data_IF_425671503589
#
_entry.id   IF_425671503589
#
_cell.length_a   1.000
_cell.length_b   1.000
_cell.length_c   1.000
_cell.angle_alpha   90.00
_cell.angle_beta   90.00
_cell.angle_gamma   90.00
#
_symmetry.space_group_name_H-M   'P 1'
#
loop_
_entity.id
_entity.type
_entity.pdbx_description
1 polymer ?
#
# COMPACT_ATOMS: atom_id res chain seq x y z
N UNK A 1 20.96 10.90 -21.35
CA UNK A 1 20.33 12.53 -21.34
C UNK A 1 19.25 12.55 -20.61
N UNK A 2 19.08 13.75 -19.38
CA UNK A 2 18.32 14.14 -18.53
C UNK A 2 16.95 13.88 -19.16
N UNK A 3 16.17 13.09 -18.72
CA UNK A 3 14.76 12.53 -19.08
C UNK A 3 13.75 13.78 -18.89
N UNK A 4 13.48 14.78 -19.14
CA UNK A 4 12.27 16.09 -19.12
C UNK A 4 11.05 15.13 -19.22
N UNK A 5 10.15 15.92 -18.31
CA UNK A 5 8.50 15.63 -18.31
C UNK A 5 8.13 16.37 -19.71
N UNK A 6 7.43 15.81 -20.36
CA UNK A 6 6.92 16.29 -21.44
C UNK A 6 5.26 16.65 -21.00
N UNK A 7 4.74 18.34 -20.95
CA UNK A 7 3.88 18.60 -20.79
C UNK A 7 2.45 19.72 -21.53
N UNK A 8 1.94 18.74 -21.66
CA UNK A 8 0.38 19.40 -22.29
C UNK A 8 -0.88 20.32 -21.17
N UNK A 9 -0.97 21.79 -21.75
CA UNK A 9 -1.90 22.83 -21.89
C UNK A 9 -3.00 22.76 -22.29
N UNK A 10 -4.17 22.24 -21.12
CA UNK A 10 -5.67 22.34 -21.82
C UNK A 10 -6.39 23.75 -21.20
N UNK A 11 -6.51 24.70 -21.84
CA UNK A 11 -6.88 25.76 -21.07
C UNK A 11 -7.29 26.91 -22.37
N UNK A 12 -8.90 27.51 -21.80
CA UNK A 12 -9.25 28.16 -23.13
C UNK A 12 -9.09 29.48 -23.02
N UNK A 13 -8.51 30.84 -21.63
CA UNK A 13 -7.67 31.94 -21.48
C UNK A 13 -6.74 31.52 -22.26
N UNK A 14 -5.96 32.37 -23.50
CA UNK A 14 -4.93 32.65 -23.11
C UNK A 14 -3.50 33.08 -22.25
N UNK A 15 -3.92 33.93 -21.73
CA UNK A 15 -3.00 34.79 -20.50
C UNK A 15 -3.27 33.91 -19.34
N UNK A 16 -3.99 32.42 -19.19
CA UNK A 16 -3.74 31.62 -17.55
C UNK A 16 -2.58 30.47 -18.52
N UNK A 17 -2.77 30.39 -19.92
CA UNK A 17 -1.73 28.97 -20.71
C UNK A 17 -0.29 29.90 -20.59
N UNK A 18 -0.16 31.20 -20.36
CA UNK A 18 1.09 32.07 -20.88
C UNK A 18 1.39 31.94 -19.09
N UNK A 19 0.63 32.03 -18.31
CA UNK A 19 1.13 32.07 -17.43
C UNK A 19 1.69 31.07 -16.27
N UNK A 20 1.05 29.81 -16.82
CA UNK A 20 1.88 28.32 -16.56
C UNK A 20 3.16 27.85 -17.07
N UNK A 21 3.27 28.50 -18.42
CA UNK A 21 5.11 28.78 -19.46
C UNK A 21 5.99 29.71 -18.34
N UNK A 22 5.11 30.59 -17.84
CA UNK A 22 6.08 31.54 -17.24
C UNK A 22 6.64 31.02 -15.59
N UNK A 23 5.75 30.18 -14.84
CA UNK A 23 6.00 29.25 -13.88
C UNK A 23 6.64 28.13 -13.99
N UNK A 24 7.17 27.84 -15.37
CA UNK A 24 7.25 26.55 -15.87
C UNK A 24 8.96 27.13 -16.53
N UNK A 25 9.47 28.66 -16.77
CA UNK A 25 10.62 29.07 -17.82
C UNK A 25 11.69 27.88 -16.99
N UNK A 26 12.14 28.12 -15.91
CA UNK A 26 13.49 27.83 -15.18
C UNK A 26 13.19 26.58 -14.70
N UNK A 27 12.42 25.55 -14.94
CA UNK A 27 12.23 24.03 -14.68
C UNK A 27 12.75 23.21 -15.01
N UNK A 28 14.06 22.58 -15.12
CA UNK A 28 14.84 21.74 -15.99
C UNK A 28 14.72 20.55 -16.09
N UNK A 29 13.38 20.12 -15.54
CA UNK A 29 12.76 18.95 -15.06
C UNK A 29 11.18 18.69 -16.14
N UNK A 30 10.78 20.17 -16.77
CA UNK A 30 9.45 19.65 -17.98
C UNK A 30 9.60 20.59 -18.72
N UNK A 31 9.32 19.98 -19.64
CA UNK A 31 8.94 20.70 -21.08
C UNK A 31 7.56 21.04 -21.30
N UNK A 32 7.17 22.12 -21.73
CA UNK A 32 5.40 22.44 -22.47
C UNK A 32 5.70 22.15 -23.96
N UNK A 33 5.33 21.07 -24.34
CA UNK A 33 5.36 20.64 -25.63
C UNK A 33 4.17 20.69 -26.55
N UNK A 34 3.38 21.36 -25.89
CA UNK A 34 1.89 21.92 -26.54
C UNK A 34 1.04 22.54 -25.72
N UNK A 35 -0.22 22.89 -26.53
CA UNK A 35 -1.14 24.07 -25.88
C UNK A 35 -1.98 23.61 -26.67
N UNK A 36 -3.51 23.48 -25.54
CA UNK A 36 -4.48 23.21 -26.88
C UNK A 36 -5.43 24.50 -25.90
N UNK A 37 -6.76 25.23 -26.53
CA UNK A 37 -7.34 26.31 -26.28
C UNK A 37 -8.99 25.41 -26.10
N UNK A 38 -9.13 24.26 -26.22
CA UNK A 38 -10.47 23.46 -25.76
C UNK A 38 -10.47 22.30 -25.94
N UNK A 39 -10.95 21.07 -25.14
CA UNK A 39 -10.69 20.11 -24.49
C UNK A 39 -10.76 19.15 -25.86
N UNK A 40 -11.41 19.38 -26.82
CA UNK A 40 -11.34 18.47 -27.77
C UNK A 40 -9.96 18.39 -28.83
N UNK A 41 -9.26 19.68 -29.20
CA UNK A 41 -8.05 19.36 -29.49
C UNK A 41 -6.95 18.88 -28.27
N UNK A 42 -7.12 19.33 -27.35
CA UNK A 42 -6.30 18.55 -26.00
C UNK A 42 -6.49 17.00 -26.62
N UNK A 43 -7.18 16.54 -26.58
CA UNK A 43 -7.86 15.11 -26.05
C UNK A 43 -7.02 14.54 -27.49
N UNK A 44 -6.80 15.18 -28.39
CA UNK A 44 -6.63 14.99 -29.75
C UNK A 44 -5.04 15.15 -29.74
N UNK A 45 -4.37 15.90 -29.02
CA UNK A 45 -2.99 16.07 -28.60
C UNK A 45 -2.15 15.03 -27.54
N UNK A 46 -3.25 14.54 -26.90
CA UNK A 46 -3.05 13.76 -25.92
C UNK A 46 -2.57 12.36 -26.45
N UNK A 47 -3.21 12.06 -27.61
CA UNK A 47 -3.62 10.97 -28.38
C UNK A 47 -2.37 10.93 -28.97
N UNK A 48 -1.72 11.67 -29.88
CA UNK A 48 -0.68 11.64 -30.56
C UNK A 48 0.50 11.99 -29.71
N UNK A 49 0.58 12.92 -28.72
CA UNK A 49 2.05 13.35 -27.96
C UNK A 49 2.13 12.32 -26.72
N UNK A 50 1.31 11.48 -26.42
CA UNK A 50 1.60 10.75 -24.75
C UNK A 50 2.00 11.73 -23.66
N UNK A 51 1.62 13.05 -23.22
CA UNK A 51 2.42 13.69 -23.05
C UNK A 51 2.61 13.00 -21.17
N UNK A 52 3.42 13.42 -19.95
CA UNK A 52 3.61 13.00 -19.42
C UNK A 52 2.99 13.56 -18.39
N UNK A 53 2.46 14.74 -18.30
CA UNK A 53 1.75 15.74 -17.73
C UNK A 53 0.40 16.20 -18.25
N UNK A 54 -0.85 15.92 -18.04
CA UNK A 54 -1.80 17.29 -18.35
C UNK A 54 -2.21 18.27 -17.59
N UNK A 55 -2.24 19.83 -17.53
CA UNK A 55 -3.15 20.48 -16.88
C UNK A 55 -3.82 20.92 -17.68
N UNK A 56 -5.31 20.66 -16.83
CA UNK A 56 -6.28 20.41 -17.53
C UNK A 56 -6.90 21.63 -17.03
N UNK A 57 -7.89 22.89 -17.82
CA UNK A 57 -8.51 24.00 -16.77
C UNK A 57 -10.06 22.76 -16.85
N UNK A 58 -10.62 23.36 -15.54
CA UNK A 58 -11.82 22.38 -15.13
C UNK A 58 -12.97 23.63 -15.54
N UNK A 59 -12.99 24.56 -15.98
CA UNK A 59 -13.74 25.68 -16.17
C UNK A 59 -14.87 25.94 -15.02
N UNK A 60 -15.82 26.79 -15.48
CA UNK A 60 -16.91 26.94 -14.38
C UNK A 60 -18.32 27.16 -15.44
N UNK A 61 -19.05 26.04 -14.94
CA UNK A 61 -19.35 24.88 -14.14
C UNK A 61 -18.16 23.88 -14.69
N UNK A 62 -17.56 23.02 -13.16
CA UNK A 62 -16.80 22.15 -13.45
C UNK A 62 -16.92 21.05 -13.96
N UNK A 63 -18.46 20.34 -14.03
CA UNK A 63 -19.19 19.64 -14.76
C UNK A 63 -18.83 18.82 -16.40
N UNK A 64 -17.98 19.59 -16.93
CA UNK A 64 -17.96 19.53 -18.46
C UNK A 64 -16.49 19.35 -18.28
N UNK A 65 -15.41 19.42 -17.49
CA UNK A 65 -13.97 19.55 -17.43
C UNK A 65 -14.06 18.01 -16.78
N UNK A 66 -14.24 17.80 -15.52
CA UNK A 66 -14.66 16.45 -14.95
C UNK A 66 -14.76 15.02 -15.73
N UNK A 67 -15.83 15.23 -16.74
CA UNK A 67 -16.09 14.54 -17.65
C UNK A 67 -14.84 14.35 -18.48
N UNK A 68 -14.01 15.44 -18.91
CA UNK A 68 -12.93 15.36 -19.88
C UNK A 68 -11.87 14.92 -19.40
N UNK A 69 -11.71 15.06 -18.09
CA UNK A 69 -10.30 13.90 -17.44
C UNK A 69 -10.56 12.62 -17.74
N UNK A 70 -11.63 11.74 -17.53
CA UNK A 70 -11.97 10.61 -17.68
C UNK A 70 -11.37 9.70 -18.99
N UNK A 71 -11.77 10.87 -19.74
CA UNK A 71 -12.04 10.64 -21.54
C UNK A 71 -10.03 10.93 -21.69
N UNK A 72 -9.35 11.64 -20.55
CA UNK A 72 -8.04 12.01 -21.16
C UNK A 72 -7.20 10.72 -20.58
N UNK A 73 -7.58 10.16 -19.54
CA UNK A 73 -7.07 8.92 -19.05
C UNK A 73 -7.49 7.73 -19.92
N UNK A 74 -8.29 7.44 -20.25
CA UNK A 74 -8.45 6.36 -21.12
C UNK A 74 -7.92 6.86 -22.17
N UNK A 75 -7.42 7.76 -23.12
CA UNK A 75 -6.69 7.84 -24.31
C UNK A 75 -5.05 7.99 -23.50
N UNK A 76 -4.53 7.90 -22.66
CA UNK A 76 -3.58 8.09 -22.57
C UNK A 76 -3.31 7.62 -20.59
N UNK A 77 -3.50 6.20 -20.36
CA UNK A 77 -3.67 5.96 -19.06
C UNK A 77 -2.33 6.05 -18.32
N UNK A 78 -1.11 6.37 -18.58
CA UNK A 78 0.11 7.18 -18.02
C UNK A 78 0.20 8.23 -17.83
N UNK A 79 -0.08 9.47 -18.44
CA UNK A 79 -0.73 10.91 -18.12
C UNK A 79 -0.75 11.19 -16.88
N UNK A 80 -0.04 12.28 -16.28
CA UNK A 80 -0.59 12.57 -14.89
C UNK A 80 -1.50 13.50 -15.27
N UNK A 81 -3.00 13.63 -14.67
CA UNK A 81 -3.90 14.75 -15.18
C UNK A 81 -3.94 16.04 -14.05
N UNK A 82 -3.72 17.45 -13.82
CA UNK A 82 -3.59 17.87 -12.94
C UNK A 82 -4.87 18.87 -13.71
N UNK A 83 -5.52 19.22 -12.72
CA UNK A 83 -6.97 19.82 -12.58
C UNK A 83 -6.25 21.59 -12.11
N UNK A 84 -7.03 22.48 -12.79
CA UNK A 84 -6.76 24.02 -12.48
C UNK A 84 -8.13 24.30 -11.97
N UNK A 85 -8.64 25.10 -11.34
CA UNK A 85 -10.38 25.67 -11.16
C UNK A 85 -9.50 27.13 -9.70
N UNK A 86 -10.78 27.96 -10.36
CA UNK A 86 -10.89 28.76 -9.12
C UNK A 86 -11.78 28.04 -7.66
N UNK A 87 -11.13 28.73 -6.95
CA UNK A 87 -11.63 28.47 -5.37
C UNK A 87 -11.48 26.96 -4.78
N UNK A 88 -11.27 26.83 -3.61
CA UNK A 88 -11.20 24.99 -2.91
C UNK A 88 -12.45 24.77 -2.03
N UNK A 89 -13.31 24.59 -3.40
CA UNK A 89 -14.84 23.85 -2.74
C UNK A 89 -14.84 22.38 -2.93
N UNK A 90 -14.10 21.67 -1.34
CA UNK A 90 -14.23 20.47 -0.99
C UNK A 90 -15.17 19.49 -1.96
N UNK A 91 -16.09 19.85 -2.18
CA UNK A 91 -16.76 18.84 -3.57
C UNK A 91 -16.13 18.64 -4.91
N UNK A 92 -15.64 19.83 -5.28
CA UNK A 92 -15.00 19.87 -6.62
C UNK A 92 -14.05 19.34 -6.37
N UNK A 93 -12.92 19.30 -5.39
CA UNK A 93 -11.66 18.47 -5.19
C UNK A 93 -12.01 16.68 -5.17
N UNK A 94 -12.79 16.23 -4.26
CA UNK A 94 -13.16 14.96 -4.27
C UNK A 94 -13.78 14.85 -5.56
N UNK A 95 -14.69 15.24 -6.48
CA UNK A 95 -15.03 15.14 -7.75
C UNK A 95 -13.68 15.32 -8.32
N UNK A 96 -13.25 15.59 -8.52
CA UNK A 96 -11.72 15.64 -9.38
C UNK A 96 -11.06 14.26 -9.10
N UNK A 97 -10.64 13.85 -8.09
CA UNK A 97 -9.63 12.95 -7.66
C UNK A 97 -10.71 11.54 -7.95
N UNK A 98 -12.34 11.38 -7.84
CA UNK A 98 -12.76 10.08 -8.34
C UNK A 98 -12.94 10.13 -9.88
N UNK A 99 -12.53 11.41 -10.88
CA UNK A 99 -12.71 11.11 -12.22
C UNK A 99 -11.11 10.57 -12.43
N UNK A 100 -9.97 11.13 -11.58
CA UNK A 100 -8.72 10.10 -11.66
C UNK A 100 -7.74 11.63 -11.55
N UNK A 101 -8.00 12.75 -11.64
CA UNK A 101 -6.70 13.96 -11.16
C UNK A 101 -6.34 13.41 -9.97
N UNK A 102 -5.25 13.49 -10.45
CA UNK A 102 -3.40 13.18 -9.76
C UNK A 102 -3.61 14.37 -8.41
N UNK A 103 -3.68 15.67 -9.27
CA UNK A 103 -3.68 17.11 -8.83
C UNK A 103 -4.47 18.10 -8.72
N UNK A 104 -4.90 18.66 -7.61
CA UNK A 104 -5.73 19.64 -7.89
C UNK A 104 -5.00 21.22 -7.58
N UNK A 105 -4.37 22.12 -8.58
CA UNK A 105 -4.30 23.25 -8.64
C UNK A 105 -5.49 24.60 -8.64
N UNK A 106 -5.00 24.99 -7.45
CA UNK A 106 -6.28 26.38 -6.93
C UNK A 106 -5.87 27.32 -7.69
N UNK A 107 -6.30 28.25 -8.23
CA UNK A 107 -6.18 29.50 -8.81
C UNK A 107 -5.50 30.79 -8.47
N UNK A 108 -5.02 31.81 -7.67
CA UNK A 108 -3.53 31.81 -8.68
C UNK A 108 -2.87 30.81 -8.11
N UNK A 109 -2.38 30.04 -9.39
CA UNK A 109 -1.29 28.53 -8.83
C UNK A 109 0.15 29.53 -8.94
N UNK A 110 0.26 29.07 -7.33
CA UNK A 110 2.11 29.02 -7.19
C UNK A 110 3.26 28.53 -8.44
N UNK A 111 4.20 28.97 -8.06
CA UNK A 111 5.05 28.56 -8.19
C UNK A 111 5.72 26.89 -7.82
N UNK A 112 5.78 27.32 -6.47
CA UNK A 112 6.06 26.29 -5.17
C UNK A 112 4.73 25.03 -5.26
N UNK A 113 3.63 25.16 -5.90
CA UNK A 113 2.49 24.43 -5.40
C UNK A 113 2.58 23.24 -7.52
N UNK A 114 2.71 24.39 -8.19
CA UNK A 114 2.97 23.52 -9.29
C UNK A 114 4.65 22.84 -9.44
N UNK A 115 5.24 22.87 -9.09
CA UNK A 115 7.09 22.63 -8.77
C UNK A 115 6.77 21.47 -8.45
N UNK A 116 6.20 21.44 -6.94
CA UNK A 116 6.00 20.12 -6.06
C UNK A 116 5.23 19.31 -6.98
N UNK A 117 4.23 19.29 -7.32
CA UNK A 117 3.29 18.31 -8.72
C UNK A 117 3.90 18.16 -9.40
N UNK A 118 4.65 18.61 -10.08
CA UNK A 118 5.79 18.25 -11.39
C UNK A 118 6.23 17.25 -10.39
N UNK A 119 7.28 17.38 -9.53
CA UNK A 119 8.22 16.71 -8.93
C UNK A 119 7.88 15.63 -7.95
N UNK A 120 6.43 15.35 -7.67
CA UNK A 120 5.79 14.34 -7.20
C UNK A 120 5.44 13.59 -8.86
N UNK A 121 5.43 13.55 -9.56
CA UNK A 121 5.30 13.07 -10.98
C UNK A 121 6.45 12.59 -11.52
N UNK A 122 7.48 13.31 -11.17
CA UNK A 122 9.00 12.75 -12.09
C UNK A 122 9.68 11.87 -10.99
N UNK A 123 9.31 11.52 -9.62
CA UNK A 123 9.67 10.65 -8.56
C UNK A 123 9.14 9.03 -9.11
N UNK A 124 7.66 9.44 -9.16
CA UNK A 124 6.55 8.58 -9.51
C UNK A 124 7.39 7.68 -10.68
N UNK A 125 7.70 8.55 -11.58
CA UNK A 125 8.09 8.09 -13.14
C UNK A 125 9.31 7.31 -13.27
N UNK A 126 10.17 8.28 -12.72
CA UNK A 126 11.54 7.33 -12.28
C UNK A 126 11.53 6.01 -11.32
N UNK A 127 10.45 6.07 -10.52
CA UNK A 127 10.37 4.49 -9.70
C UNK A 127 9.67 3.76 -10.93
N UNK A 128 9.04 4.03 -11.61
CA UNK A 128 8.49 3.02 -12.57
C UNK A 128 9.31 2.82 -14.15
N UNK A 129 10.31 3.48 -14.41
CA UNK A 129 10.78 3.34 -15.48
C UNK A 129 12.42 2.61 -14.70
N UNK A 130 12.30 2.26 -13.40
CA UNK A 130 13.39 1.02 -12.90
C UNK A 130 12.08 -0.06 -12.73
N UNK A 131 12.51 -0.82 -13.66
CA UNK A 131 11.68 -2.09 -14.75
C UNK A 131 10.62 -3.03 -13.10
N UNK A 132 10.23 -3.54 -13.72
CA UNK A 132 9.63 -4.61 -12.82
C UNK A 132 10.51 -5.62 -11.95
N UNK A 133 11.53 -5.72 -12.31
CA UNK A 133 12.94 -6.29 -11.65
C UNK A 133 13.42 -5.61 -10.49
N UNK A 134 13.24 -4.22 -10.30
CA UNK A 134 13.91 -3.30 -9.18
C UNK A 134 12.88 -2.86 -8.09
N UNK A 135 11.71 -3.46 -8.19
CA UNK A 135 10.29 -2.74 -7.32
C UNK A 135 10.31 -4.18 -6.40
N UNK A 136 10.16 -3.33 -5.49
CA UNK A 136 10.24 -4.00 -3.86
C UNK A 136 9.02 -4.32 -3.91
N UNK A 137 8.89 -5.57 -2.96
CA UNK A 137 7.55 -6.35 -2.43
C UNK A 137 6.99 -5.60 -1.25
N UNK A 138 5.82 -5.34 -1.66
CA UNK A 138 5.10 -4.91 -0.21
C UNK A 138 3.97 -5.76 0.26
N UNK A 139 3.76 -5.78 1.41
CA UNK A 139 3.34 -7.19 2.08
C UNK A 139 2.54 -6.37 3.35
N UNK A 140 1.19 -5.80 3.07
CA UNK A 140 0.09 -5.45 4.06
C UNK A 140 -0.27 -6.54 4.95
N UNK A 141 -0.36 -6.47 6.37
CA UNK A 141 -0.87 -7.39 7.56
C UNK A 141 -2.48 -6.61 8.02
N UNK A 142 -2.94 -7.26 7.54
CA UNK A 142 -4.44 -6.80 8.55
C UNK A 142 -5.09 -8.31 9.24
N UNK A 143 -5.34 -8.00 10.52
CA UNK A 143 -6.26 -8.32 11.36
C UNK A 143 -7.78 -8.16 11.65
N UNK A 144 -8.62 -8.58 10.93
CA UNK A 144 -10.37 -8.56 11.21
C UNK A 144 -10.43 -7.80 12.62
N UNK A 145 -9.73 -8.53 13.63
CA UNK A 145 -9.98 -8.64 15.17
C UNK A 145 -8.66 -8.54 15.82
N UNK A 146 -8.53 -7.58 16.66
CA UNK A 146 -7.44 -7.28 17.44
C UNK A 146 -7.31 -8.79 18.31
N UNK A 147 -5.95 -9.11 18.85
CA UNK A 147 -5.59 -9.90 19.46
C UNK A 147 -5.26 -10.91 18.62
N UNK A 148 -5.72 -11.37 17.44
CA UNK A 148 -4.98 -12.25 16.72
C UNK A 148 -3.72 -12.82 16.61
N UNK A 149 -2.83 -11.65 16.28
CA UNK A 149 -1.38 -11.82 16.42
C UNK A 149 -0.85 -11.36 15.27
N UNK A 150 -1.34 -10.47 14.94
CA UNK A 150 -0.94 -9.61 13.23
C UNK A 150 0.14 -9.06 13.25
N UNK A 151 0.45 -8.49 14.53
CA UNK A 151 1.85 -7.85 14.54
C UNK A 151 3.06 -8.72 14.92
N UNK A 152 3.07 -9.97 15.60
CA UNK A 152 3.77 -10.96 15.61
C UNK A 152 3.94 -11.44 14.31
N UNK A 153 3.26 -11.86 13.75
CA UNK A 153 3.24 -12.13 12.31
C UNK A 153 3.77 -11.13 11.54
N UNK A 154 3.56 -10.29 11.26
CA UNK A 154 4.20 -9.27 10.91
C UNK A 154 5.87 -8.81 10.99
N UNK A 155 6.12 -8.80 12.30
CA UNK A 155 7.53 -8.46 12.74
C UNK A 155 8.48 -10.36 12.38
N UNK A 156 7.89 -11.29 12.63
CA UNK A 156 8.41 -12.15 12.44
C UNK A 156 8.22 -12.92 11.25
N UNK A 157 7.53 -12.31 10.25
CA UNK A 157 7.89 -12.71 8.67
C UNK A 157 9.14 -11.53 7.94
N UNK A 158 9.09 -10.16 8.72
CA UNK A 158 9.96 -9.06 8.40
C UNK A 158 11.16 -9.44 8.52
N UNK A 159 12.16 -10.22 9.47
CA UNK A 159 12.86 -10.90 10.01
C UNK A 159 12.87 -12.04 9.52
N UNK A 160 12.35 -13.44 9.06
CA UNK A 160 12.14 -14.34 8.47
C UNK A 160 13.17 -13.79 6.92
N UNK A 161 12.38 -12.75 6.44
CA UNK A 161 12.52 -12.39 4.85
C UNK A 161 13.83 -11.60 4.91
N UNK A 162 14.45 -10.57 5.79
CA UNK A 162 15.85 -10.47 5.98
C UNK A 162 17.35 -11.52 6.35
N UNK A 163 16.61 -12.56 6.86
CA UNK A 163 17.59 -14.06 7.10
C UNK A 163 17.77 -14.58 5.88
N UNK A 164 16.29 -15.00 5.41
CA UNK A 164 16.08 -15.73 3.97
C UNK A 164 17.21 -15.42 2.58
N UNK A 165 16.45 -13.76 2.13
CA UNK A 165 17.08 -13.26 1.31
C UNK A 165 18.43 -12.61 1.74
N UNK A 166 18.84 -12.40 2.49
CA UNK A 166 19.90 -11.32 2.74
C UNK A 166 19.64 -9.94 2.52
N UNK A 167 18.61 -9.38 1.83
CA UNK A 167 18.31 -8.10 1.44
C UNK A 167 17.94 -6.95 2.19
N UNK A 168 17.93 -6.03 2.52
CA UNK A 168 17.47 -4.89 3.30
C UNK A 168 15.43 -4.82 3.78
N UNK A 169 15.17 -5.13 4.76
CA UNK A 169 13.42 -5.19 5.04
C UNK A 169 13.46 -4.21 5.53
N UNK A 170 11.98 -3.59 5.47
CA UNK A 170 11.25 -2.88 6.17
C UNK A 170 10.19 -2.78 6.52
N UNK A 171 10.51 -3.05 8.34
CA UNK A 171 8.98 -3.28 8.92
C UNK A 171 8.26 -1.47 9.01
N UNK A 172 6.96 -1.31 8.63
CA UNK A 172 6.32 -0.55 8.74
C UNK A 172 4.84 -0.69 9.90
N UNK A 173 5.31 0.01 11.27
CA UNK A 173 4.19 0.28 12.29
C UNK A 173 3.10 1.65 11.63
N UNK A 174 1.83 0.69 11.21
CA UNK A 174 0.52 1.60 10.88
C UNK A 174 -0.61 1.46 12.24
N UNK A 175 -0.16 0.73 12.98
CA UNK A 175 -1.00 0.80 13.97
C UNK A 175 -0.42 2.16 15.06
N UNK A 176 -0.49 3.02 14.43
CA UNK A 176 -0.54 4.26 14.53
C UNK A 176 -0.60 5.15 16.22
N UNK A 177 -1.64 4.37 16.81
CA UNK A 177 -2.15 4.82 18.05
C UNK A 177 -1.81 3.72 19.28
N UNK A 178 -1.54 2.59 18.62
CA UNK A 178 -1.11 1.43 19.75
C UNK A 178 -0.01 0.64 18.94
N UNK A 179 0.72 1.32 18.02
CA UNK A 179 2.11 0.46 17.26
C UNK A 179 2.87 -0.70 18.46
N UNK A 180 3.51 -1.40 18.49
CA UNK A 180 4.49 -2.41 19.26
C UNK A 180 5.56 -2.76 18.67
N UNK A 181 5.98 -2.52 16.98
CA UNK A 181 6.73 -2.72 16.78
C UNK A 181 8.56 -2.43 17.27
N UNK A 182 7.95 -1.37 17.70
CA UNK A 182 9.30 -0.71 18.32
C UNK A 182 9.94 -1.69 19.78
N UNK A 183 8.61 -1.66 20.67
CA UNK A 183 9.10 -2.46 21.74
C UNK A 183 9.29 -3.86 21.63
N UNK A 184 8.57 -4.72 20.68
CA UNK A 184 8.83 -5.80 19.88
C UNK A 184 10.38 -6.38 19.74
N UNK A 185 11.42 -5.28 19.35
CA UNK A 185 12.37 -5.38 18.27
C UNK A 185 13.55 -4.71 19.67
N UNK A 186 12.76 -4.01 20.98
CA UNK A 186 13.79 -3.57 21.72
C UNK A 186 14.22 -2.23 21.34
N UNK A 187 13.90 -1.47 20.19
CA UNK A 187 14.10 -0.18 19.60
C UNK A 187 13.72 1.18 20.50
N UNK A 188 14.14 1.81 20.39
CA UNK A 188 14.25 3.16 20.43
C UNK A 188 14.20 4.27 19.35
N UNK A 189 13.45 3.98 18.18
CA UNK A 189 13.25 4.91 17.22
C UNK A 189 13.37 6.99 17.78
N UNK A 190 14.57 7.03 17.06
CA UNK A 190 14.18 8.53 16.97
C UNK A 190 13.56 9.28 15.91
N UNK A 191 12.93 8.68 15.28
CA UNK A 191 12.07 9.20 14.37
C UNK A 191 10.78 8.22 13.96
N UNK A 192 9.76 8.97 13.45
CA UNK A 192 8.95 8.26 13.16
C UNK A 192 7.84 8.21 11.84
N UNK A 193 6.87 7.69 11.75
CA UNK A 193 6.37 7.63 9.73
C UNK A 193 5.69 9.16 10.29
N UNK A 194 5.46 9.69 11.57
CA UNK A 194 4.97 11.22 11.81
C UNK A 194 6.23 12.07 10.96
N UNK A 195 7.45 11.99 11.34
CA UNK A 195 8.07 12.72 11.05
C UNK A 195 8.37 12.45 9.66
N UNK A 196 8.59 11.17 8.87
CA UNK A 196 7.86 11.23 7.68
C UNK A 196 7.04 11.48 7.07
N UNK A 197 5.49 11.64 6.83
CA UNK A 197 5.15 12.20 6.70
C UNK A 197 5.23 13.84 6.40
N UNK A 198 5.38 14.22 7.93
CA UNK A 198 5.51 15.68 8.05
C UNK A 198 6.85 16.59 6.66
N UNK A 199 7.59 15.54 6.68
CA UNK A 199 8.48 16.49 5.89
C UNK A 199 8.46 15.48 3.96
N UNK A 200 7.45 14.88 3.77
CA UNK A 200 6.93 14.72 2.74
C UNK A 200 7.61 15.09 1.02
N UNK A 201 8.00 16.26 1.28
CA UNK A 201 8.25 17.63 -0.18
C UNK A 201 9.31 17.56 -0.05
N UNK A 202 9.99 16.64 0.87
CA UNK A 202 11.86 17.09 1.00
C UNK A 202 12.31 15.33 0.79
N UNK A 203 11.23 14.49 1.09
CA UNK A 203 11.68 12.91 1.25
C UNK A 203 12.58 12.61 0.18
N UNK A 204 14.02 12.20 0.07
CA UNK A 204 14.56 11.21 -0.74
C UNK A 204 14.65 10.06 -0.28
N UNK A 205 15.55 8.90 -0.52
CA UNK A 205 16.06 7.58 -0.40
C UNK A 205 17.18 7.85 0.92
N UNK A 206 17.96 9.12 1.01
CA UNK A 206 19.18 9.24 1.86
C UNK A 206 18.12 9.29 2.83
N UNK A 207 17.16 10.45 2.92
CA UNK A 207 16.51 10.78 4.52
C UNK A 207 15.29 10.06 4.44
N UNK A 208 15.49 8.84 3.59
CA UNK A 208 13.96 8.15 3.98
C UNK A 208 14.84 7.01 4.82
N UNK A 209 16.23 6.40 4.27
CA UNK A 209 16.67 5.95 5.18
C UNK A 209 17.44 6.46 6.88
N UNK A 210 17.51 7.86 6.62
CA UNK A 210 17.69 7.83 8.13
C UNK A 210 16.56 8.11 8.75
N UNK A 211 15.51 8.26 8.49
CA UNK A 211 14.18 7.97 9.75
C UNK A 211 14.11 6.47 9.95
N UNK A 212 14.61 5.49 10.02
CA UNK A 212 14.75 4.18 9.98
C UNK A 212 15.41 3.79 10.87
N UNK A 213 15.06 2.76 11.85
CA UNK A 213 15.27 2.58 13.38
C UNK A 213 16.10 1.20 12.42
N UNK A 214 17.42 0.86 12.63
CA UNK A 214 17.87 -0.58 12.06
C UNK A 214 18.11 -1.73 13.42
N UNK A 215 17.79 -2.16 12.81
CA UNK A 215 17.68 -3.63 14.27
C UNK A 215 18.80 -5.41 14.19
N UNK A 216 19.42 -5.28 14.70
CA UNK A 216 20.07 -6.49 14.22
C UNK A 216 20.02 -7.64 13.51
N UNK A 217 18.68 -7.88 13.41
CA UNK A 217 18.24 -8.96 12.51
C UNK A 217 18.01 -8.73 11.11
N UNK A 218 18.49 -7.51 10.31
CA UNK A 218 18.42 -6.89 9.42
C UNK A 218 17.19 -6.49 8.60
N UNK A 219 16.61 -6.13 9.80
CA UNK A 219 14.90 -5.46 9.73
C UNK A 219 15.11 -3.87 10.03
N UNK A 220 14.91 -2.92 9.23
CA UNK A 220 14.81 -1.33 9.91
C UNK A 220 13.12 -1.31 9.89
N UNK A 221 13.16 -0.31 10.73
CA UNK A 221 11.68 0.22 11.65
C UNK A 221 11.40 1.25 11.15
N UNK A 222 10.20 1.44 10.47
CA UNK A 222 9.37 3.06 10.46
C UNK A 222 8.53 2.49 11.62
N UNK A 223 8.77 3.54 12.58
CA UNK A 223 7.58 3.18 14.11
C UNK A 223 6.70 4.03 13.90
N UNK A 224 5.33 3.81 14.68
CA UNK A 224 5.00 4.52 14.83
C UNK A 224 4.81 5.73 15.18
N UNK A 225 4.14 6.83 15.76
CA UNK A 225 4.14 8.10 15.95
C UNK A 225 4.54 7.65 17.66
N UNK A 226 5.24 8.67 18.15
CA UNK A 226 5.60 8.58 20.01
C UNK A 226 4.44 9.15 20.63
N UNK A 227 3.50 9.86 20.03
CA UNK A 227 2.29 10.83 20.63
C UNK A 227 1.11 10.57 19.90
N UNK A 228 -0.07 9.71 20.65
CA UNK A 228 -1.01 9.95 19.80
C UNK A 228 -1.98 10.77 18.87
N UNK A 229 -1.84 12.06 19.66
CA UNK A 229 -2.39 13.38 18.61
C UNK A 229 -1.85 13.37 17.36
N UNK A 230 -0.39 12.59 17.38
CA UNK A 230 0.54 13.21 15.62
C UNK A 230 -0.22 11.80 15.15
N UNK A 231 -0.89 11.16 15.32
CA UNK A 231 -1.63 10.38 14.58
C UNK A 231 -2.82 10.80 13.69
N UNK A 232 -3.86 11.63 14.24
CA UNK A 232 -4.77 12.65 13.50
C UNK A 232 -3.83 13.60 12.38
N UNK A 233 -2.50 13.85 12.38
CA UNK A 233 -2.03 14.65 11.52
C UNK A 233 -2.05 14.17 10.23
N UNK A 234 -2.05 12.24 10.12
CA UNK A 234 -0.97 12.03 9.15
C UNK A 234 -2.45 11.43 8.24
N UNK A 235 -2.48 11.52 6.86
CA UNK A 235 -3.52 11.44 6.04
C UNK A 235 -3.08 10.36 4.80
N UNK A 236 -4.26 9.68 4.75
CA UNK A 236 -4.41 8.48 3.62
C UNK A 236 -3.33 8.99 2.32
N UNK A 237 -3.34 10.15 1.92
CA UNK A 237 -2.31 10.53 0.87
C UNK A 237 -0.81 10.16 1.16
N UNK A 238 -0.72 10.36 2.23
CA UNK A 238 0.87 10.78 2.72
C UNK A 238 0.90 9.33 3.31
N UNK A 239 0.60 8.44 3.66
CA UNK A 239 0.50 7.02 3.63
C UNK A 239 1.04 6.35 2.24
N UNK A 240 0.19 6.54 1.55
CA UNK A 240 -0.02 5.82 -0.12
C UNK A 240 1.28 6.58 -0.46
N UNK A 241 2.24 7.81 -0.36
CA UNK A 241 3.15 7.73 -1.48
C UNK A 241 4.34 7.78 -0.32
N UNK A 242 4.07 7.55 1.07
CA UNK A 242 5.56 6.84 1.47
C UNK A 242 5.84 5.50 1.64
N UNK A 243 4.66 4.40 1.55
CA UNK A 243 4.51 3.32 0.76
C UNK A 243 5.15 3.07 -0.32
N UNK A 244 4.87 3.66 -1.16
CA UNK A 244 5.64 4.06 -2.83
C UNK A 244 6.72 4.37 -2.81
N UNK A 245 7.34 4.97 -1.74
CA UNK A 245 8.61 5.49 -1.91
C UNK A 245 9.33 4.40 -1.28
N UNK A 246 9.20 3.58 -0.07
CA UNK A 246 9.67 2.33 0.49
C UNK A 246 9.69 1.75 -0.47
N UNK A 247 8.85 0.97 -1.28
CA UNK A 247 8.63 -0.09 -2.23
C UNK A 247 9.61 -0.03 -2.94
N UNK A 248 9.96 1.43 -3.43
CA UNK A 248 10.77 1.91 -4.19
C UNK A 248 12.53 1.66 -3.83
N UNK A 249 12.44 1.85 -2.97
CA UNK A 249 14.03 2.00 -2.13
C UNK A 249 14.21 0.38 -1.43
N UNK A 250 13.38 -0.60 -0.97
CA UNK A 250 13.51 -1.96 -0.67
C UNK A 250 13.30 -2.98 -1.52
N UNK A 251 14.20 -4.10 -1.10
CA UNK A 251 12.80 -5.26 -2.05
C UNK A 251 11.74 -5.67 -1.06
N UNK A 252 11.73 -5.70 -0.14
CA UNK A 252 10.59 -6.19 1.07
C UNK A 252 10.23 -5.23 1.95
N UNK A 253 9.05 -4.54 2.05
CA UNK A 253 8.40 -3.63 2.90
C UNK A 253 6.88 -4.51 3.34
N UNK A 254 7.05 -5.00 4.73
CA UNK A 254 5.99 -5.40 5.58
C UNK A 254 5.34 -4.25 6.66
N UNK A 255 3.80 -4.05 6.06
CA UNK A 255 3.03 -3.24 6.76
C UNK A 255 2.27 -3.93 7.62
N UNK A 256 2.26 -3.89 9.18
CA UNK A 256 1.95 -4.18 10.33
C UNK A 256 0.53 -2.93 10.44
N UNK A 257 -0.79 -3.31 10.56
CA UNK A 257 -2.28 -2.74 10.44
C UNK A 257 -2.72 -2.92 11.77
N UNK A 258 -3.53 -1.44 12.32
CA UNK A 258 -4.23 -1.64 13.20
C UNK A 258 -5.39 -2.52 13.11
N UNK A 259 -6.24 -2.99 13.53
CA UNK A 259 -7.83 -3.99 12.95
C UNK A 259 -8.83 -2.56 12.95
N UNK A 260 -8.40 -1.78 12.22
CA UNK A 260 -9.65 -0.55 12.20
C UNK A 260 -9.76 -0.49 10.67
N UNK A 261 -11.28 -0.24 10.07
CA UNK A 261 -11.77 0.13 8.76
C UNK A 261 -11.24 1.55 8.41
N UNK A 262 -10.68 2.33 8.82
CA UNK A 262 -10.29 3.67 8.45
C UNK A 262 -9.54 3.88 6.88
N UNK A 263 -9.48 5.54 6.78
CA UNK A 263 -9.22 5.11 5.12
C UNK A 263 -7.68 5.01 5.13
N UNK A 264 -6.62 5.41 6.40
CA UNK A 264 -4.90 5.13 6.37
C UNK A 264 -4.83 4.09 5.94
N UNK A 265 -5.52 2.79 6.52
CA UNK A 265 -5.57 1.70 6.48
C UNK A 265 -6.31 1.08 5.34
N UNK A 266 -6.89 1.59 4.84
CA UNK A 266 -7.27 1.82 3.29
C UNK A 266 -6.43 2.23 2.39
N UNK A 267 -5.69 3.24 2.83
CA UNK A 267 -4.64 3.45 2.28
C UNK A 267 -3.49 2.50 1.47
N UNK A 268 -3.00 2.61 2.70
CA UNK A 268 -2.14 1.23 2.86
C UNK A 268 -2.39 -0.53 2.32
N UNK A 269 -3.55 -0.72 2.54
CA UNK A 269 -4.28 -2.18 1.44
C UNK A 269 -3.77 -2.00 0.26
N UNK A 270 -4.32 -0.62 -0.26
CA UNK A 270 -4.77 -0.79 -2.03
C UNK A 270 -3.57 -0.35 -2.18
N UNK A 271 -2.19 0.07 -1.87
CA UNK A 271 -0.53 0.32 -2.11
C UNK A 271 -0.01 -1.18 -1.89
N UNK A 272 -0.52 -2.77 -1.25
CA UNK A 272 -0.02 -3.20 -1.00
C UNK A 272 -0.01 -4.66 -2.32
N UNK A 273 1.26 -5.22 -2.71
CA UNK A 273 1.07 -6.21 -3.90
C UNK A 273 0.37 -7.64 -3.11
N UNK A 274 0.80 -7.70 -1.80
CA UNK A 274 -0.24 -8.89 -0.87
C UNK A 274 -0.59 -8.31 0.34
N UNK A 275 -2.00 -8.63 0.32
CA UNK A 275 -2.56 -8.35 1.47
C UNK A 275 -2.55 -9.68 2.39
N UNK A 276 -2.25 -9.69 3.54
CA UNK A 276 -2.37 -11.21 4.31
C UNK A 276 -3.40 -10.66 4.98
N UNK A 277 -4.40 -11.34 5.35
CA UNK A 277 -5.52 -11.32 6.09
C UNK A 277 -5.26 -12.56 7.21
N UNK A 278 -4.94 -11.75 8.78
CA UNK A 278 -4.73 -12.59 9.56
C UNK A 278 -5.99 -12.91 10.75
N UNK A 279 -6.38 -14.07 10.79
CA UNK A 279 -7.27 -14.62 11.65
C UNK A 279 -6.76 -15.95 12.25
N UNK A 280 -7.36 -16.14 13.22
CA UNK A 280 -7.75 -17.33 13.93
C UNK A 280 -8.93 -18.43 13.92
N UNK A 281 -8.48 -19.94 13.84
CA UNK A 281 -9.36 -21.07 13.88
C UNK A 281 -10.73 -21.32 15.32
N UNK A 282 -11.14 -19.82 15.64
CA UNK A 282 -12.26 -19.22 16.66
C UNK A 282 -13.50 -18.55 15.89
N UNK A 283 -14.91 -19.05 16.22
CA UNK A 283 -16.00 -19.23 15.51
C UNK A 283 -15.54 -16.94 15.17
N UNK A 284 -15.93 -16.67 16.06
CA UNK A 284 -15.72 -14.95 16.10
C UNK A 284 -14.42 -14.23 15.43
N UNK A 285 -13.57 -15.11 15.83
CA UNK A 285 -12.79 -14.52 14.50
C UNK A 285 -12.90 -14.98 13.08
N UNK A 286 -13.09 -16.06 12.49
CA UNK A 286 -13.52 -16.24 11.03
C UNK A 286 -15.07 -15.56 10.62
N UNK A 287 -15.88 -15.73 11.90
CA UNK A 287 -16.97 -14.63 11.81
C UNK A 287 -16.39 -13.49 11.11
N UNK A 288 -15.53 -12.28 11.54
CA UNK A 288 -14.98 -11.16 11.73
C UNK A 288 -14.30 -11.37 9.69
N UNK A 289 -13.74 -12.47 9.87
CA UNK A 289 -13.07 -12.33 8.73
C UNK A 289 -13.96 -12.90 7.28
N UNK A 290 -15.07 -13.82 7.51
CA UNK A 290 -15.51 -13.67 6.46
C UNK A 290 -16.51 -12.23 5.93
N UNK A 291 -17.31 -11.67 7.15
CA UNK A 291 -17.76 -9.89 6.79
C UNK A 291 -16.18 -8.99 6.43
N UNK A 292 -15.33 -8.91 6.23
CA UNK A 292 -14.22 -8.46 5.65
C UNK A 292 -13.95 -9.02 4.28
N UNK A 293 -14.07 -10.11 4.18
CA UNK A 293 -13.78 -10.80 2.72
C UNK A 293 -15.07 -9.97 1.58
N UNK A 294 -15.89 -10.03 2.17
CA UNK A 294 -17.44 -9.65 2.08
C UNK A 294 -17.32 -7.81 1.54
N UNK A 295 -16.80 -7.52 2.41
CA UNK A 295 -16.34 -5.69 2.52
C UNK A 295 -15.77 -6.06 1.19
N UNK A 296 -14.45 -6.77 1.24
CA UNK A 296 -13.46 -6.46 -0.04
C UNK A 296 -13.53 -6.67 -1.20
N UNK A 297 -14.45 -7.63 -1.20
CA UNK A 297 -15.44 -7.96 -2.42
C UNK A 297 -15.91 -6.98 -3.57
N UNK A 298 -16.97 -6.35 -2.10
CA UNK A 298 -17.96 -5.16 -2.57
C UNK A 298 -16.98 -4.02 -3.36
N UNK A 299 -15.60 -3.82 -2.14
CA UNK A 299 -14.97 -2.56 -3.26
C UNK A 299 -13.80 -3.56 -4.03
N UNK A 300 -14.36 -4.40 -4.71
CA UNK A 300 -13.34 -4.87 -5.69
C UNK A 300 -12.20 -5.09 -5.71
N UNK A 301 -11.57 -5.73 -4.71
CA UNK A 301 -10.01 -5.88 -3.93
C UNK A 301 -9.95 -7.34 -5.17
N UNK A 302 -8.89 -7.68 -5.86
CA UNK A 302 -8.26 -8.69 -6.59
C UNK A 302 -8.64 -9.99 -5.68
N UNK A 303 -9.18 -11.30 -5.39
CA UNK A 303 -8.95 -12.03 -4.74
C UNK A 303 -7.68 -12.62 -4.89
N UNK A 304 -6.93 -12.65 -5.92
CA UNK A 304 -5.60 -13.15 -6.16
C UNK A 304 -4.21 -11.81 -4.78
N UNK A 305 -4.96 -10.47 -4.68
CA UNK A 305 -4.09 -10.10 -4.15
C UNK A 305 -4.57 -10.71 -2.45
N UNK A 306 -5.53 -11.56 -2.02
CA UNK A 306 -5.97 -11.53 -0.33
C UNK A 306 -5.29 -12.66 -0.60
N UNK A 307 -4.36 -13.25 0.51
CA UNK A 307 -3.93 -14.20 1.21
C UNK A 307 -4.58 -14.36 2.75
N UNK A 308 -5.43 -15.01 2.80
CA UNK A 308 -5.69 -15.96 4.59
C UNK A 308 -4.45 -16.44 5.05
N UNK A 309 -3.87 -16.14 6.52
CA UNK A 309 -3.27 -16.83 7.72
C UNK A 309 -3.96 -16.49 8.65
N UNK A 310 -3.93 -18.02 8.92
CA UNK A 310 -4.46 -19.13 10.34
C UNK A 310 -3.41 -19.23 10.83
N UNK A 311 -3.67 -18.14 12.28
CA UNK A 311 -2.76 -17.73 13.52
C UNK A 311 -3.21 -18.97 14.37
N UNK A 312 -2.63 -19.16 15.89
CA UNK A 312 -2.75 -19.99 16.96
C UNK A 312 -3.54 -21.04 16.33
N UNK A 313 -3.13 -22.22 15.47
CA UNK A 313 -3.92 -23.27 15.15
C UNK A 313 -3.35 -24.09 15.92
N UNK A 314 -4.33 -24.67 17.12
CA UNK A 314 -4.29 -26.04 17.82
C UNK A 314 -3.85 -27.48 17.14
N UNK A 315 -3.20 -28.04 17.52
CA UNK A 315 -2.83 -29.56 16.93
C UNK A 315 -4.14 -30.64 16.64
N UNK A 316 -4.01 -31.35 15.62
CA UNK A 316 -3.34 -31.01 14.66
C UNK A 316 -4.32 -30.12 13.70
N UNK A 317 -2.53 -29.76 13.14
CA UNK A 317 -3.35 -28.43 12.27
C UNK A 317 -4.37 -28.13 11.08
N UNK A 318 -3.92 -29.96 10.81
CA UNK A 318 -5.45 -29.80 9.73
C UNK A 318 -6.62 -30.05 9.09
N UNK A 319 -6.88 -29.83 10.87
CA UNK A 319 -8.36 -29.93 11.83
C UNK A 319 -8.81 -29.00 11.48
N UNK A 320 -8.18 -27.70 12.11
CA UNK A 320 -8.70 -26.22 11.91
C UNK A 320 -7.90 -25.55 10.74
N UNK A 321 -7.40 -25.51 10.05
CA UNK A 321 -7.29 -25.40 8.36
C UNK A 321 -8.72 -25.80 7.29
N UNK A 322 -8.98 -26.78 7.56
CA UNK A 322 -9.84 -27.35 7.11
C UNK A 322 -11.44 -26.92 7.51
N UNK A 323 -11.56 -26.45 8.75
CA UNK A 323 -12.78 -25.88 9.67
C UNK A 323 -12.86 -24.56 8.30
N UNK A 324 -11.26 -23.68 9.18
CA UNK A 324 -11.69 -22.35 8.45
C UNK A 324 -11.79 -22.42 6.51
N UNK A 325 -11.04 -22.98 5.96
CA UNK A 325 -11.83 -23.12 4.74
C UNK A 325 -13.07 -23.17 4.03
N UNK A 326 -13.76 -24.67 5.27
CA UNK A 326 -15.11 -24.48 5.08
C UNK A 326 -16.06 -23.27 5.26
N UNK A 327 -15.92 -22.42 6.35
CA UNK A 327 -16.22 -21.42 6.60
C UNK A 327 -15.93 -19.92 6.33
N UNK A 328 -14.81 -19.85 5.65
CA UNK A 328 -14.56 -18.89 4.82
C UNK A 328 -15.00 -18.61 3.14
N UNK A 329 -15.11 -19.57 2.78
CA UNK A 329 -15.22 -20.20 1.51
C UNK A 329 -13.82 -20.27 0.75
N UNK A 330 -12.42 -19.82 1.20
CA UNK A 330 -11.15 -19.36 0.65
C UNK A 330 -10.21 -20.10 1.00
N UNK A 331 -8.94 -20.28 -0.14
CA UNK A 331 -8.08 -20.83 0.51
C UNK A 331 -6.95 -20.52 1.63
N UNK A 332 -6.77 -21.26 2.64
CA UNK A 332 -5.62 -20.86 3.38
C UNK A 332 -4.38 -20.85 2.94
N UNK A 333 -3.91 -19.68 2.99
CA UNK A 333 -2.24 -19.63 2.50
C UNK A 333 -1.34 -20.45 3.24
N UNK A 334 -1.45 -20.44 4.71
CA UNK A 334 -0.43 -20.69 5.64
C UNK A 334 -1.06 -20.88 6.72
N UNK A 335 -0.58 -21.63 8.07
CA UNK A 335 -1.12 -22.08 9.36
C UNK A 335 0.01 -21.87 9.97
N UNK A 336 0.14 -21.11 10.58
CA UNK A 336 0.93 -21.40 12.10
C UNK A 336 0.42 -21.81 13.69
N UNK A 337 1.04 -22.73 13.56
CA UNK A 337 0.84 -23.16 15.66
C UNK A 337 0.47 -22.36 16.46
N UNK A 338 -0.33 -22.89 17.29
CA UNK A 338 0.10 -22.05 18.73
C UNK A 338 1.50 -22.83 19.06
N UNK A 339 2.20 -21.86 19.70
CA UNK A 339 3.38 -22.00 20.29
C UNK A 339 3.88 -20.95 21.81
N UNK A 340 4.17 -21.60 22.52
CA UNK A 340 4.29 -20.85 24.11
C UNK A 340 5.40 -20.10 23.69
N UNK A 341 6.67 -20.69 23.34
CA UNK A 341 7.43 -19.62 22.53
C UNK A 341 7.22 -18.23 22.54
N UNK A 342 6.12 -17.82 21.58
CA UNK A 342 5.82 -16.43 21.23
C UNK A 342 6.09 -15.57 22.29
N UNK A 343 5.09 -16.12 24.29
CA UNK A 343 5.08 -15.30 25.23
C UNK A 343 6.36 -15.05 25.72
N UNK A 344 7.32 -15.97 25.66
CA UNK A 344 8.96 -15.77 25.70
C UNK A 344 9.75 -14.34 25.29
N UNK A 345 9.09 -14.71 24.07
CA UNK A 345 9.65 -13.86 23.10
C UNK A 345 8.78 -12.05 23.38
N UNK A 346 7.59 -12.39 23.36
CA UNK A 346 7.21 -11.19 23.76
C UNK A 346 7.83 -10.30 24.83
N UNK A 347 7.87 -11.51 25.76
CA UNK A 347 7.76 -10.72 27.51
C UNK A 347 9.95 -10.20 26.68
N UNK A 348 11.03 -10.88 26.06
CA UNK A 348 12.27 -10.43 26.03
C UNK A 348 12.36 -9.35 24.94
N UNK A 349 11.34 -9.26 24.43
CA UNK A 349 11.59 -7.92 23.38
C UNK A 349 12.55 -8.32 21.54
N UNK A 350 11.91 -10.13 21.46
CA UNK A 350 13.26 -10.35 21.01
C UNK A 350 12.20 -11.20 19.60
N UNK A 351 12.25 -11.09 18.32
CA UNK A 351 11.66 -11.92 17.50
C UNK A 351 11.70 -12.80 17.59
N UNK A 352 10.52 -14.07 17.72
CA UNK A 352 10.92 -15.63 17.54
C UNK A 352 11.82 -16.11 16.63
N UNK A 353 12.25 -15.86 15.39
CA UNK A 353 12.91 -16.34 14.22
C UNK A 353 14.35 -15.72 14.53
N UNK A 354 14.23 -14.67 15.79
CA UNK A 354 16.04 -14.51 15.76
C UNK A 354 16.58 -15.88 16.97
N UNK A 355 15.29 -16.10 18.07
CA UNK A 355 15.80 -16.41 19.36
C UNK A 355 15.59 -18.50 19.23
N UNK A 356 14.81 -18.76 17.90
CA UNK A 356 14.35 -19.53 18.70
C UNK A 356 15.00 -20.41 17.40
N UNK A 357 15.72 -21.47 17.72
CA UNK A 357 16.57 -22.20 16.79
C UNK A 357 15.81 -23.84 16.87
N UNK A 358 14.41 -24.00 17.54
CA UNK A 358 13.63 -25.24 17.49
C UNK A 358 12.71 -24.77 17.67
N UNK A 359 12.07 -24.14 17.83
CA UNK A 359 10.53 -23.53 17.39
C UNK A 359 9.97 -24.20 16.13
N UNK A 360 8.76 -25.14 15.95
CA UNK A 360 8.46 -25.37 14.87
C UNK A 360 7.62 -24.17 14.42
N UNK A 361 6.53 -22.63 14.98
CA UNK A 361 6.81 -21.48 14.63
C UNK A 361 7.43 -21.11 13.82
N UNK A 362 8.76 -21.00 14.27
CA UNK A 362 10.17 -20.43 13.74
C UNK A 362 10.36 -20.86 11.93
N UNK A 363 10.69 -21.94 12.00
CA UNK A 363 10.26 -22.66 10.80
C UNK A 363 9.37 -22.68 9.99
N UNK A 364 8.04 -22.34 10.13
CA UNK A 364 6.71 -21.85 9.63
C UNK A 364 7.52 -20.46 9.06
N UNK A 365 7.85 -19.55 9.83
CA UNK A 365 8.28 -18.32 9.57
C UNK A 365 8.78 -18.03 8.03
N UNK A 366 10.30 -18.80 8.20
CA UNK A 366 11.22 -19.17 7.32
C UNK A 366 10.58 -19.83 6.25
N UNK A 367 9.88 -20.68 6.62
CA UNK A 367 9.40 -21.69 5.27
C UNK A 367 8.38 -20.69 4.02
N UNK A 368 7.26 -19.72 4.69
CA UNK A 368 6.77 -18.86 4.20
C UNK A 368 7.84 -17.35 3.80
N UNK A 369 9.20 -17.08 3.87
CA UNK A 369 9.34 -16.12 3.77
C UNK A 369 9.97 -16.62 2.31
N UNK A 370 10.61 -18.08 2.54
CA UNK A 370 11.24 -18.80 1.25
C UNK A 370 10.11 -19.08 0.12
N UNK A 371 9.11 -18.97 0.14
CA UNK A 371 7.72 -19.25 -0.51
C UNK A 371 7.75 -17.93 -1.05
N UNK A 372 7.83 -16.88 -0.26
CA UNK A 372 7.57 -15.23 -0.84
C UNK A 372 8.60 -14.93 -1.89
N UNK A 373 9.87 -15.52 -1.87
CA UNK A 373 11.33 -15.42 -2.89
C UNK A 373 11.35 -16.41 -3.57
N UNK A 374 10.08 -17.25 -3.60
CA UNK A 374 9.99 -17.92 -5.50
C UNK A 374 10.85 -18.94 -5.09
N UNK A 375 11.75 -18.88 -4.04
CA UNK A 375 12.23 -20.77 -3.71
C UNK A 375 11.37 -21.94 -3.56
N UNK A 376 11.46 -22.74 -4.25
CA UNK A 376 10.76 -23.81 -4.25
C UNK A 376 11.15 -24.51 -2.45
N UNK A 377 10.67 -23.86 -1.84
CA UNK A 377 10.67 -24.82 -0.53
C UNK A 377 10.66 -26.13 -0.72
N UNK A 378 11.51 -26.79 0.22
CA UNK A 378 11.23 -28.43 0.37
C UNK A 378 10.14 -28.85 1.12
N UNK A 379 8.56 -28.98 0.36
CA UNK A 379 7.90 -29.97 0.49
C UNK A 379 6.39 -29.21 1.10
N UNK A 380 6.52 -28.04 -0.26
CA UNK A 380 4.90 -27.77 -0.34
C UNK A 380 4.53 -28.71 -1.58
N UNK A 381 3.79 -29.94 -0.71
CA UNK A 381 2.32 -30.82 -1.76
C UNK A 381 1.53 -29.59 -2.03
N UNK A 382 1.66 -29.02 -3.03
CA UNK A 382 0.29 -27.94 -4.09
C UNK A 382 -1.14 -29.36 -3.38
N UNK A 383 -1.94 -28.97 -2.56
CA UNK A 383 -3.27 -29.35 -2.33
C UNK A 383 -3.69 -29.86 -3.89
N UNK A 384 -4.05 -30.86 -4.38
CA UNK A 384 -4.79 -31.95 -5.45
C UNK A 384 -6.18 -31.52 -5.14
N UNK A 385 -6.51 -30.41 -6.43
CA UNK A 385 -8.23 -30.42 -6.24
C UNK A 385 -8.28 -31.69 -6.50
N UNK A 386 -9.58 -32.38 -5.72
CA UNK A 386 -10.20 -33.47 -5.69
C UNK A 386 -11.05 -33.40 -6.96
N UNK A 387 -11.18 -34.60 -8.01
CA UNK A 387 -11.70 -34.61 -9.18
C UNK A 387 -12.99 -35.28 -8.31
N UNK A 388 -14.04 -34.57 -8.51
CA UNK A 388 -15.26 -35.37 -8.44
C UNK A 388 -15.84 -36.07 -7.20
N UNK A 389 -16.60 -35.46 -6.28
CA UNK A 389 -17.49 -35.78 -5.42
C UNK A 389 -18.62 -35.33 -5.57
N UNK A 390 -19.89 -36.24 -6.17
CA UNK A 390 -21.01 -36.38 -6.02
C UNK A 390 -21.77 -36.41 -4.52
N UNK A 391 -22.90 -35.21 -4.57
CA UNK A 391 -23.72 -35.28 -3.84
C UNK A 391 -24.09 -36.68 -2.55
N UNK A 392 -23.95 -36.55 -1.79
CA UNK A 392 -24.76 -37.60 0.05
C UNK A 392 -24.06 -36.17 0.62
N UNK A 393 -25.18 -35.61 1.26
CA UNK A 393 -25.45 -35.27 2.71
C UNK A 393 -26.75 -34.23 2.31
N UNK A 394 -28.00 -33.97 2.86
CA UNK A 394 -28.84 -33.71 2.58
C UNK A 394 -28.73 -31.80 3.69
N UNK A 395 -29.27 -30.87 2.90
CA UNK A 395 -30.22 -29.81 3.09
C UNK A 395 -30.15 -29.85 4.59
N UNK A 396 -29.29 -29.16 5.81
CA UNK A 396 -29.75 -28.30 6.68
C UNK A 396 -29.82 -27.06 6.60
N UNK A 397 -30.54 -26.22 6.01
CA UNK A 397 -30.01 -24.67 6.17
C UNK A 397 -30.51 -24.56 7.26
N UNK A 398 -29.40 -24.00 7.60
CA UNK A 398 -29.27 -22.72 9.37
C UNK A 398 -29.73 -21.39 8.42
N UNK A 399 -31.05 -20.82 8.71
CA UNK A 399 -31.92 -19.49 8.84
C UNK A 399 -31.29 -18.99 9.83
N UNK A 400 -30.43 -17.58 9.60
CA UNK A 400 -29.96 -16.50 10.44
C UNK A 400 -30.88 -15.72 10.27
N UNK A 401 -31.70 -14.86 10.93
CA UNK A 401 -32.41 -13.85 11.57
C UNK A 401 -31.29 -12.88 11.43
#
# INVERSE_FOLDING_TARGET
MPQFLSLLIIDSDPTRRHAFRELLKDNQSVRVEAEAADPETGYQLVNQLKPAIVILDLGNPPDPGLAVVERLLIASPQSAIFVSADGQRSETILRAVRAGAQEFLVRPVSKKDLTGAIQRIARQRALAVAGPAARGKLITMFGCKGGRGTTVIALNLAVALAKGSGAPVVAVDLDLQAGDLSLLLSLKPSYTIYDAVANMDRIDALFLKSLLCDHPSGVSLLAAPHRIEESDRIRPLQISQLLSLLKASFPYVVVDTSPTYDERIFAALDAADELFLVTAPDFSSLYHTQRCLDLFDRLAYSPAKIKILLNRCPSPLVKATKMAREVLKRAVLWDFPEDEAVMASLIAGEPLVRGGKNSALAARFMALAEHLHGKKGPGAKQPQTPKGFRSLFGARTFNFL
#
